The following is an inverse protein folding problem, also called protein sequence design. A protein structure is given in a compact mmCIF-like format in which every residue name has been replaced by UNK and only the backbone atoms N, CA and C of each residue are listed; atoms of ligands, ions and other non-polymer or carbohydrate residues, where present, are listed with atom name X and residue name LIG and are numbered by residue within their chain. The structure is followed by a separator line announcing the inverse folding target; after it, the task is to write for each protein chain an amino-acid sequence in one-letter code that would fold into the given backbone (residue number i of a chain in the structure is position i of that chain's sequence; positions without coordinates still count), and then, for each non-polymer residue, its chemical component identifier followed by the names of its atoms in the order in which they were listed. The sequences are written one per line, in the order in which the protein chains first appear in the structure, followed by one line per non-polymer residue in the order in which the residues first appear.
data_IF_366467243753
#
_entry.id   IF_366467243753
#
_cell.length_a   1.000
_cell.length_b   1.000
_cell.length_c   1.000
_cell.angle_alpha   90.00
_cell.angle_beta   90.00
_cell.angle_gamma   90.00
#
_symmetry.space_group_name_H-M   'P 1'
#
loop_
_entity.id
_entity.type
_entity.pdbx_description
1 polymer ?
#
# COMPACT_ATOMS: atom_id res chain seq x y z
N UNK A 1 22.08 -5.89 -5.43
CA UNK A 1 21.38 -6.51 -4.39
C UNK A 1 20.15 -5.24 -5.16
N UNK A 2 18.94 -5.88 -4.74
CA UNK A 2 17.93 -5.15 -5.25
C UNK A 2 17.12 -3.80 -4.92
N UNK A 3 16.99 -3.16 -5.17
CA UNK A 3 17.19 -1.38 -5.26
C UNK A 3 15.24 -0.89 -5.19
N UNK A 4 14.85 -0.26 -4.41
CA UNK A 4 14.22 0.41 -4.54
C UNK A 4 13.44 1.13 -5.87
N UNK A 5 12.65 0.61 -6.51
CA UNK A 5 12.48 1.85 -7.88
C UNK A 5 11.32 2.79 -7.73
N UNK A 6 11.92 3.83 -8.54
CA UNK A 6 10.84 4.60 -8.55
C UNK A 6 11.90 6.25 -9.01
N UNK A 7 11.11 7.53 -9.33
CA UNK A 7 9.69 7.60 -8.57
C UNK A 7 8.58 7.32 -9.48
N UNK A 8 7.17 6.41 -8.95
CA UNK A 8 6.11 6.19 -9.13
C UNK A 8 4.82 6.96 -8.08
N UNK A 9 3.84 7.16 -8.96
CA UNK A 9 2.32 7.59 -8.29
C UNK A 9 1.35 6.82 -8.10
N UNK A 10 0.73 7.33 -7.13
CA UNK A 10 -0.34 6.81 -7.43
C UNK A 10 -1.81 7.56 -8.01
N UNK A 11 -2.68 7.31 -8.98
CA UNK A 11 -3.29 7.88 -9.73
C UNK A 11 -4.52 8.31 -9.14
N UNK A 12 -5.04 7.27 -8.13
CA UNK A 12 -6.59 7.88 -7.53
C UNK A 12 -6.46 9.41 -6.95
N UNK A 13 -5.56 9.97 -6.35
CA UNK A 13 -5.38 11.33 -5.80
C UNK A 13 -6.23 12.39 -6.94
N UNK A 14 -5.68 12.32 -8.01
CA UNK A 14 -5.83 13.18 -9.10
C UNK A 14 -6.06 12.55 -10.08
N UNK A 15 -7.75 12.02 -10.17
CA UNK A 15 -8.90 11.54 -10.90
C UNK A 15 -9.68 12.66 -10.52
N UNK A 16 -10.16 13.52 -11.53
CA UNK A 16 -10.87 14.61 -11.52
C UNK A 16 -11.93 14.67 -12.80
N UNK A 17 -12.68 15.89 -12.73
CA UNK A 17 -13.84 15.82 -14.31
C UNK A 17 -13.59 16.30 -15.19
N UNK A 18 -12.21 17.52 -14.67
CA UNK A 18 -11.68 17.88 -15.95
C UNK A 18 -10.21 17.52 -16.37
N UNK A 19 -10.02 17.80 -17.81
CA UNK A 19 -8.62 17.23 -18.40
C UNK A 19 -7.45 18.12 -17.66
N UNK A 20 -6.44 17.37 -17.26
CA UNK A 20 -5.80 15.81 -18.06
C UNK A 20 -6.43 14.94 -17.24
N UNK A 21 -7.19 14.95 -16.11
CA UNK A 21 -7.22 14.54 -14.92
C UNK A 21 -8.78 13.30 -14.97
N UNK A 22 -9.40 13.72 -16.42
CA UNK A 22 -10.58 12.52 -16.85
C UNK A 22 -10.34 11.87 -17.72
N UNK A 23 -8.92 11.35 -17.95
CA UNK A 23 -8.71 9.90 -18.99
C UNK A 23 -7.82 9.46 -18.20
N UNK A 24 -7.31 8.79 -18.52
CA UNK A 24 -5.80 7.61 -18.63
C UNK A 24 -4.50 8.26 -19.17
N UNK A 25 -5.23 8.59 -20.23
CA UNK A 25 -4.16 9.27 -21.37
C UNK A 25 -3.86 10.58 -20.68
N UNK A 26 -4.75 11.34 -20.05
CA UNK A 26 -4.43 12.50 -19.94
C UNK A 26 -3.66 12.48 -18.39
N UNK A 27 -3.99 11.61 -17.78
CA UNK A 27 -3.24 11.11 -16.59
C UNK A 27 -1.95 10.70 -16.48
N UNK A 28 -1.21 9.87 -17.69
CA UNK A 28 -0.55 9.05 -17.61
C UNK A 28 0.87 9.93 -18.10
N UNK A 29 0.18 11.11 -19.61
CA UNK A 29 0.69 12.28 -20.00
C UNK A 29 1.26 13.52 -18.68
N UNK A 30 0.37 13.43 -18.23
CA UNK A 30 0.64 14.31 -16.80
C UNK A 30 1.54 13.89 -16.17
N UNK A 31 1.48 12.37 -15.46
CA UNK A 31 2.93 12.17 -14.77
C UNK A 31 4.41 12.16 -15.38
N UNK A 32 4.21 11.12 -16.53
CA UNK A 32 5.61 11.50 -17.80
C UNK A 32 6.16 12.72 -17.27
N UNK A 33 5.60 13.86 -17.95
CA UNK A 33 5.70 15.39 -18.17
C UNK A 33 6.68 15.72 -16.52
N UNK A 34 5.91 14.64 -15.43
CA UNK A 34 6.48 15.58 -14.19
C UNK A 34 7.39 15.10 -13.76
N UNK A 35 8.00 13.84 -14.69
CA UNK A 35 9.23 13.00 -14.64
C UNK A 35 9.08 11.39 -13.44
N UNK A 36 7.98 11.41 -13.38
CA UNK A 36 7.90 9.79 -12.96
C UNK A 36 7.94 8.43 -14.14
N UNK A 37 8.41 7.34 -13.38
CA UNK A 37 7.96 6.57 -14.50
C UNK A 37 7.44 5.19 -14.17
N UNK A 38 6.66 5.37 -13.11
CA UNK A 38 5.91 4.30 -12.54
C UNK A 38 4.41 4.82 -12.38
N UNK A 39 3.35 4.12 -12.36
CA UNK A 39 2.16 4.23 -11.78
C UNK A 39 1.05 3.34 -11.63
N UNK A 40 0.53 3.87 -9.93
CA UNK A 40 -0.37 2.82 -9.27
C UNK A 40 -1.38 2.87 -9.70
N UNK A 41 -2.56 2.18 -10.52
CA UNK A 41 -3.27 2.22 -10.94
C UNK A 41 -5.18 2.03 -9.97
N UNK A 42 -5.85 2.70 -9.91
CA UNK A 42 -7.17 2.68 -9.36
C UNK A 42 -7.90 1.93 -9.84
N UNK A 43 -8.79 1.08 -9.70
CA UNK A 43 -9.84 0.32 -10.62
C UNK A 43 -11.57 0.00 -10.33
N UNK A 44 -11.47 1.35 -9.04
CA UNK A 44 -12.86 1.23 -8.96
C UNK A 44 -13.64 2.14 -10.53
N UNK A 45 -12.89 3.25 -11.07
CA UNK A 45 -13.35 3.82 -12.07
C UNK A 45 -13.13 3.19 -13.58
N UNK A 46 -14.89 2.67 -14.15
CA UNK A 46 -13.88 1.40 -15.43
C UNK A 46 -13.54 3.02 -16.77
N UNK A 47 -13.48 4.02 -16.54
CA UNK A 47 -12.83 5.36 -17.46
C UNK A 47 -11.89 4.92 -16.97
N UNK A 48 -10.81 4.67 -15.99
CA UNK A 48 -9.37 4.15 -16.35
C UNK A 48 -9.14 2.54 -16.12
N UNK A 49 -10.08 1.73 -15.70
CA UNK A 49 -9.86 0.40 -16.21
C UNK A 49 -11.16 0.04 -15.82
N UNK A 50 -11.45 -1.24 -16.94
CA UNK A 50 -12.46 -1.87 -16.93
C UNK A 50 -12.06 -3.55 -16.28
N UNK A 51 -12.50 -4.07 -15.06
CA UNK A 51 -12.05 -5.40 -14.43
C UNK A 51 -12.83 -6.11 -14.98
N UNK A 52 -14.16 -5.69 -15.57
CA UNK A 52 -15.29 -6.56 -16.19
C UNK A 52 -14.46 -7.16 -17.52
N UNK A 53 -13.71 -6.30 -18.24
CA UNK A 53 -13.58 -6.91 -20.09
C UNK A 53 -11.98 -6.97 -19.16
N UNK A 54 -10.98 -6.69 -18.68
CA UNK A 54 -9.80 -6.88 -18.65
C UNK A 54 -9.84 -8.17 -17.87
N UNK A 55 -10.49 -9.16 -17.43
CA UNK A 55 -10.58 -10.29 -16.43
C UNK A 55 -10.68 -11.36 -17.55
N UNK A 56 -11.42 -11.22 -18.69
CA UNK A 56 -11.70 -11.68 -19.90
C UNK A 56 -10.83 -11.89 -21.05
N UNK A 57 -10.16 -10.47 -20.79
CA UNK A 57 -9.59 -10.08 -22.53
C UNK A 57 -8.09 -9.80 -22.32
N UNK A 58 -7.45 -10.55 -22.78
CA UNK A 58 -5.17 -10.70 -22.78
C UNK A 58 -5.27 -9.51 -23.81
N UNK A 59 -5.92 -9.44 -25.43
CA UNK A 59 -5.38 -8.01 -26.14
C UNK A 59 -6.42 -6.62 -24.94
N UNK A 60 -7.20 -6.94 -24.33
CA UNK A 60 -7.89 -5.68 -22.92
C UNK A 60 -6.17 -5.10 -22.84
N UNK A 61 -5.78 -5.96 -21.99
CA UNK A 61 -4.96 -5.61 -21.11
C UNK A 61 -3.68 -5.45 -21.50
N UNK A 62 -2.89 -6.14 -22.81
CA UNK A 62 -2.13 -5.63 -23.46
C UNK A 62 -1.69 -4.14 -24.45
N UNK A 63 -3.25 -3.97 -24.67
CA UNK A 63 -3.35 -2.80 -25.19
C UNK A 63 -3.28 -1.70 -24.12
N UNK A 64 -3.67 -2.11 -22.60
CA UNK A 64 -4.11 -0.90 -21.51
C UNK A 64 -2.58 -0.84 -21.50
N UNK A 65 -1.58 -1.81 -21.44
CA UNK A 65 -0.36 -1.74 -20.50
C UNK A 65 0.24 -0.99 -21.59
N UNK A 66 0.37 -1.02 -23.38
CA UNK A 66 0.57 -0.61 -24.21
C UNK A 66 0.83 0.82 -24.46
N UNK A 67 -0.51 1.55 -24.32
CA UNK A 67 -1.08 2.70 -24.00
C UNK A 67 -0.13 3.40 -22.47
N UNK A 68 0.01 2.69 -21.49
CA UNK A 68 0.86 3.35 -20.08
C UNK A 68 2.20 3.40 -20.99
N UNK A 69 2.95 2.16 -21.55
CA UNK A 69 4.19 2.10 -21.53
C UNK A 69 4.86 3.05 -22.78
N UNK A 70 3.63 3.54 -23.84
CA UNK A 70 3.85 5.00 -24.70
C UNK A 70 4.28 5.75 -24.02
N UNK A 71 3.42 6.43 -22.63
CA UNK A 71 4.59 7.40 -22.18
C UNK A 71 5.55 6.96 -21.34
N UNK A 72 6.18 6.14 -21.18
CA UNK A 72 7.40 5.81 -20.59
C UNK A 72 7.87 6.13 -19.21
N UNK A 73 6.16 5.00 -18.83
CA UNK A 73 5.21 4.95 -17.77
C UNK A 73 6.00 2.89 -17.44
N UNK A 74 5.68 2.60 -16.42
CA UNK A 74 5.30 1.07 -15.99
C UNK A 74 3.84 1.06 -14.93
N UNK A 75 3.50 0.18 -15.23
CA UNK A 75 2.18 0.11 -13.99
C UNK A 75 2.89 -0.97 -12.94
N UNK A 76 2.73 0.05 -11.44
CA UNK A 76 3.62 -0.48 -10.34
C UNK A 76 2.78 -1.90 -9.81
N UNK A 77 1.49 -1.69 -9.71
CA UNK A 77 0.43 -2.22 -9.04
C UNK A 77 -1.05 -1.85 -9.45
N UNK A 78 -1.96 -2.37 -9.36
CA UNK A 78 -3.63 -2.50 -9.57
C UNK A 78 -3.60 -1.80 -7.91
N UNK A 79 -4.59 -1.55 -8.00
CA UNK A 79 -5.33 -0.86 -6.67
C UNK A 79 -6.91 -1.05 -6.92
N UNK A 80 -7.14 -1.82 -5.25
CA UNK A 80 -8.39 -2.24 -5.44
C UNK A 80 -8.84 -1.70 -3.51
N UNK A 81 -8.36 -0.79 -3.00
CA UNK A 81 -8.67 -0.23 -1.95
C UNK A 81 -9.52 -0.37 -1.27
N UNK A 82 -10.74 0.54 -2.56
CA UNK A 82 -12.50 0.82 -3.04
C UNK A 82 -12.86 -0.47 -2.66
N UNK A 83 -12.32 -1.28 -3.54
CA UNK A 83 -13.63 -2.58 -3.40
C UNK A 83 -13.01 -3.53 -2.35
N UNK A 84 -11.42 -3.25 -1.84
CA UNK A 84 -11.00 -4.49 -0.59
C UNK A 84 -11.92 -3.75 0.96
N UNK A 85 -11.79 -2.63 0.73
CA UNK A 85 -12.97 -2.27 2.12
C UNK A 85 -13.88 -2.44 2.36
N UNK A 86 -14.72 -2.91 0.87
CA UNK A 86 -15.97 -3.45 0.75
C UNK A 86 -16.28 -4.84 1.35
N UNK A 87 -15.49 -5.68 1.00
CA UNK A 87 -15.35 -7.64 1.78
C UNK A 87 -15.75 -7.34 2.84
N UNK A 88 -15.11 -6.39 3.79
CA UNK A 88 -16.47 -6.62 5.34
C UNK A 88 -16.46 -5.03 5.92
N UNK A 89 -17.74 -5.14 5.85
CA UNK A 89 -18.14 -3.39 6.82
C UNK A 89 -19.14 -3.91 7.79
N UNK A 90 -18.57 -3.56 8.95
CA UNK A 90 -19.83 -3.32 9.97
C UNK A 90 -20.70 -2.46 9.74
N UNK A 91 -21.88 -3.08 10.37
CA UNK A 91 -22.92 -2.74 10.16
C UNK A 91 -24.03 -1.41 10.57
N UNK A 92 -22.70 -0.84 11.56
CA UNK A 92 -23.35 0.22 12.10
C UNK A 92 -22.72 1.89 10.93
N UNK A 93 -21.29 0.71 9.62
CA UNK A 93 -20.44 2.07 8.79
C UNK A 93 -21.53 1.67 7.27
N UNK A 94 -22.07 0.87 7.19
CA UNK A 94 -22.95 0.70 5.93
C UNK A 94 -23.25 1.91 5.28
N UNK A 95 -24.15 2.77 5.62
CA UNK A 95 -24.50 3.79 5.15
C UNK A 95 -23.39 4.59 4.68
N UNK A 96 -22.03 4.67 5.82
CA UNK A 96 -20.97 5.77 4.85
C UNK A 96 -20.22 4.97 3.89
N UNK A 97 -20.58 3.83 3.39
CA UNK A 97 -19.52 2.86 2.92
C UNK A 97 -20.23 2.93 1.24
N UNK A 98 -21.59 2.75 1.36
CA UNK A 98 -22.21 2.78 0.08
C UNK A 98 -21.80 3.65 -0.77
N UNK A 99 -21.76 4.86 -0.48
CA UNK A 99 -20.76 6.41 -1.54
C UNK A 99 -19.68 4.90 -2.41
N UNK A 100 -19.21 4.24 -2.12
CA UNK A 100 -17.81 3.38 -2.62
C UNK A 100 -18.49 2.27 -3.69
N UNK A 101 -19.89 2.21 -3.40
CA UNK A 101 -20.27 0.88 -4.33
C UNK A 101 -21.05 1.56 -5.47
N UNK A 102 -21.41 0.23 -6.95
CA UNK A 102 -22.04 1.12 -7.52
C UNK A 102 -23.69 1.44 -7.35
N UNK A 103 -24.40 2.15 -7.71
CA UNK A 103 -25.48 3.14 -7.15
C UNK A 103 -26.62 1.56 -7.05
N UNK A 104 -26.39 1.24 -8.18
CA UNK A 104 -27.40 -0.24 -7.74
C UNK A 104 -27.72 -0.84 -6.57
N UNK A 105 -26.45 -1.18 -6.34
CA UNK A 105 -26.01 -1.87 -4.80
C UNK A 105 -25.96 -1.06 -3.64
N UNK A 106 -26.43 0.10 -3.06
CA UNK A 106 -26.55 0.99 -2.26
C UNK A 106 -27.75 0.42 -1.90
N UNK A 107 -27.66 0.36 -0.39
CA UNK A 107 -28.70 -0.29 0.98
C UNK A 107 -28.72 -1.49 0.78
N UNK A 108 -27.87 -2.18 -0.27
CA UNK A 108 -27.51 -3.82 -0.43
C UNK A 108 -26.48 -4.29 0.25
N UNK A 109 -26.33 -4.75 1.61
CA UNK A 109 -24.95 -4.59 2.57
C UNK A 109 -24.57 -6.29 1.62
N UNK A 110 -24.94 -7.22 1.71
CA UNK A 110 -25.27 -8.56 0.93
C UNK A 110 -24.38 -8.68 -0.28
N UNK A 111 -24.86 -7.81 -1.45
CA UNK A 111 -24.67 -7.54 -2.47
C UNK A 111 -23.47 -7.04 -2.92
N UNK A 112 -23.16 -6.20 -2.08
CA UNK A 112 -21.90 -4.68 -2.40
C UNK A 112 -20.77 -6.05 -1.56
N UNK A 113 -21.09 -6.71 -0.34
CA UNK A 113 -19.92 -7.30 -0.49
C UNK A 113 -19.69 -8.78 -1.30
N UNK A 114 -20.83 -9.25 -2.07
CA UNK A 114 -20.31 -10.00 -3.25
C UNK A 114 -20.05 -9.78 -4.17
N UNK A 115 -20.27 -8.37 -4.69
CA UNK A 115 -19.57 -7.70 -5.69
C UNK A 115 -18.20 -7.13 -5.75
N UNK A 116 -17.81 -6.74 -4.29
CA UNK A 116 -16.53 -6.69 -3.83
C UNK A 116 -15.67 -7.87 -3.96
N UNK A 117 -15.88 -8.86 -3.52
CA UNK A 117 -15.59 -10.00 -3.49
C UNK A 117 -15.34 -10.60 -5.24
N UNK A 118 -16.25 -10.66 -6.04
CA UNK A 118 -16.29 -10.82 -7.29
C UNK A 118 -15.16 -9.67 -7.56
N UNK A 119 -15.10 -8.59 -7.72
CA UNK A 119 -13.63 -7.65 -8.25
C UNK A 119 -12.71 -7.76 -7.50
N UNK A 120 -12.68 -8.04 -6.73
CA UNK A 120 -10.95 -8.57 -5.97
C UNK A 120 -10.52 -9.86 -6.75
N UNK A 121 -11.39 -10.59 -7.22
CA UNK A 121 -10.93 -11.93 -8.08
C UNK A 121 -10.94 -11.83 -9.25
N UNK A 122 -11.56 -11.16 -10.06
CA UNK A 122 -11.07 -10.35 -11.36
C UNK A 122 -9.80 -9.51 -11.26
N UNK A 123 -9.60 -8.96 -10.25
CA UNK A 123 -8.29 -8.13 -9.66
C UNK A 123 -6.99 -8.78 -10.05
N UNK A 124 -7.21 -10.36 -9.47
CA UNK A 124 -6.59 -10.99 -9.38
C UNK A 124 -5.58 -11.60 -10.84
N UNK A 125 -6.96 -11.93 -11.96
CA UNK A 125 -6.48 -12.30 -12.76
C UNK A 125 -6.17 -10.69 -14.01
N UNK A 126 -6.98 -9.76 -13.65
CA UNK A 126 -5.79 -9.06 -14.14
C UNK A 126 -4.43 -8.63 -14.08
N UNK A 127 -4.49 -8.72 -12.62
CA UNK A 127 -2.71 -8.49 -12.61
C UNK A 127 -1.97 -9.41 -12.73
N UNK A 128 -2.29 -10.69 -13.08
CA UNK A 128 -1.53 -11.34 -13.80
C UNK A 128 -1.09 -11.39 -15.15
N UNK A 129 -2.57 -11.02 -15.93
CA UNK A 129 -2.38 -10.43 -17.43
C UNK A 129 -1.93 -9.41 -17.66
N UNK A 130 -1.39 -8.04 -16.91
CA UNK A 130 -0.49 -7.38 -16.82
C UNK A 130 0.82 -7.37 -16.72
N UNK A 131 1.04 -9.02 -15.94
CA UNK A 131 2.50 -9.10 -15.77
C UNK A 131 2.67 -8.98 -14.19
N UNK A 132 1.72 -8.13 -13.38
CA UNK A 132 2.35 -7.42 -12.44
C UNK A 132 2.36 -9.05 -10.87
N UNK A 133 3.00 -8.43 -10.45
CA UNK A 133 3.43 -9.51 -8.93
C UNK A 133 3.08 -8.86 -7.87
N UNK A 134 2.56 -8.14 -7.63
CA UNK A 134 1.59 -7.37 -6.17
C UNK A 134 0.77 -6.22 -6.70
N UNK A 135 0.09 -6.84 -5.53
CA UNK A 135 -1.91 -6.06 -5.80
C UNK A 135 -2.10 -5.14 -4.44
N UNK A 136 -2.37 -3.98 -4.70
CA UNK A 136 -2.58 -2.96 -3.13
C UNK A 136 -4.24 -3.04 -2.52
N UNK A 137 -4.29 -3.14 -1.68
CA UNK A 137 -5.55 -3.52 -1.12
C UNK A 137 -6.11 -2.90 0.22
N UNK A 138 -6.98 -2.67 0.69
CA UNK A 138 -7.64 -2.86 1.73
C UNK A 138 -8.28 -4.18 2.33
N UNK A 139 -8.17 -4.64 3.67
CA UNK A 139 -8.88 -5.43 4.14
C UNK A 139 -10.60 -5.35 4.59
N UNK A 140 -10.76 -4.04 4.39
CA UNK A 140 -12.38 -4.39 4.86
C UNK A 140 -12.02 -4.50 6.43
N UNK A 141 -13.09 -3.62 7.76
CA UNK A 141 -13.57 -3.99 8.72
C UNK A 141 -14.71 -4.62 9.62
N UNK A 142 -14.61 -5.05 10.34
CA UNK A 142 -15.91 -6.35 11.21
C UNK A 142 -15.45 -5.13 12.98
N UNK A 143 -14.33 -5.16 13.22
CA UNK A 143 -13.92 -4.80 14.85
C UNK A 143 -13.98 -3.62 14.85
N UNK A 144 -13.42 -2.67 14.00
CA UNK A 144 -13.15 -1.19 14.25
C UNK A 144 -13.96 -0.18 14.96
N UNK A 145 -15.67 -0.56 14.93
CA UNK A 145 -16.25 0.61 16.32
C UNK A 145 -16.23 -0.71 17.10
N UNK A 146 -15.61 -1.82 17.64
CA UNK A 146 -15.27 -2.31 18.96
C UNK A 146 -13.75 -2.18 19.49
N UNK A 147 -12.78 -1.53 18.42
CA UNK A 147 -11.29 -0.96 18.63
C UNK A 147 -11.13 -0.48 20.51
N UNK A 148 -12.12 0.33 21.09
CA UNK A 148 -12.06 0.80 22.52
C UNK A 148 -12.86 -0.43 23.30
N UNK A 149 -11.84 -0.87 24.42
CA UNK A 149 -12.48 -2.04 25.20
C UNK A 149 -13.54 -1.89 26.03
N UNK A 150 -14.41 -0.68 25.85
CA UNK A 150 -15.11 -0.52 27.02
C UNK A 150 -17.01 -0.16 25.80
N UNK A 151 -17.80 -0.35 25.92
CA UNK A 151 -18.16 -1.69 27.23
C UNK A 151 -17.25 -3.08 27.03
N UNK A 152 -17.19 -3.40 28.21
CA UNK A 152 -16.26 -4.78 28.54
C UNK A 152 -16.61 -5.93 27.18
N UNK A 153 -15.90 -6.08 25.75
CA UNK A 153 -15.87 -7.04 24.88
C UNK A 153 -16.22 -8.29 25.36
N UNK A 154 -17.05 -9.21 24.87
CA UNK A 154 -17.49 -10.79 25.05
C UNK A 154 -16.13 -11.15 24.79
N UNK A 155 -15.37 -12.20 25.48
CA UNK A 155 -14.76 -13.38 25.61
C UNK A 155 -15.06 -13.92 23.58
N UNK A 156 -13.71 -14.21 23.38
CA UNK A 156 -13.59 -15.01 21.92
C UNK A 156 -14.38 -13.97 20.78
N UNK A 157 -14.98 -12.22 20.98
CA UNK A 157 -15.18 -11.57 19.88
C UNK A 157 -14.61 -11.19 18.92
N UNK A 158 -13.07 -10.71 19.22
CA UNK A 158 -11.83 -10.71 18.45
C UNK A 158 -11.32 -11.83 17.42
N UNK A 159 -11.65 -12.71 18.23
CA UNK A 159 -11.43 -14.17 17.58
C UNK A 159 -12.18 -14.52 16.46
N UNK A 160 -13.28 -14.21 16.63
CA UNK A 160 -14.88 -14.77 16.11
C UNK A 160 -14.39 -13.22 14.47
N UNK A 161 -14.46 -12.31 15.21
CA UNK A 161 -14.12 -10.95 14.17
C UNK A 161 -13.34 -11.42 12.74
N UNK A 162 -11.56 -11.55 13.48
CA UNK A 162 -11.06 -12.25 12.36
C UNK A 162 -11.11 -13.74 11.74
N UNK A 163 -11.74 -14.51 12.35
CA UNK A 163 -12.27 -16.05 11.50
C UNK A 163 -12.79 -15.40 10.04
N UNK A 164 -14.42 -14.41 10.67
CA UNK A 164 -15.15 -14.12 9.81
C UNK A 164 -14.08 -13.11 8.28
N UNK A 165 -13.55 -12.26 8.92
CA UNK A 165 -12.77 -11.71 7.86
C UNK A 165 -11.78 -12.58 6.97
N UNK A 166 -10.83 -13.44 7.24
CA UNK A 166 -10.43 -14.38 7.07
C UNK A 166 -11.44 -15.22 6.11
N UNK A 167 -12.39 -16.42 6.76
CA UNK A 167 -13.47 -16.52 5.81
C UNK A 167 -13.77 -15.74 4.63
N UNK A 168 -13.95 -14.40 4.65
CA UNK A 168 -14.36 -13.76 3.40
C UNK A 168 -13.23 -13.78 2.18
N UNK A 169 -11.92 -13.58 2.96
CA UNK A 169 -10.75 -13.24 2.39
C UNK A 169 -10.04 -14.48 1.96
N UNK A 170 -10.02 -16.16 2.17
CA UNK A 170 -9.76 -16.71 1.57
C UNK A 170 -10.05 -17.48 0.67
N UNK A 171 -10.79 -17.06 -0.23
CA UNK A 171 -11.57 -17.66 -1.55
C UNK A 171 -11.14 -16.33 -2.55
N UNK A 172 -10.98 -15.21 -1.88
CA UNK A 172 -10.07 -14.06 -2.77
C UNK A 172 -8.59 -14.40 -2.90
N UNK A 173 -7.54 -15.00 -1.84
CA UNK A 173 -6.40 -15.19 -1.76
C UNK A 173 -6.17 -16.30 -2.04
N UNK A 174 -6.80 -17.56 -2.49
CA UNK A 174 -7.38 -18.76 -3.55
C UNK A 174 -6.19 -18.21 -4.99
N UNK A 175 -7.41 -17.35 -5.13
CA UNK A 175 -7.53 -16.78 -6.56
C UNK A 175 -6.60 -16.25 -6.89
N UNK A 176 -5.89 -15.31 -6.03
CA UNK A 176 -4.45 -14.61 -5.93
C UNK A 176 -3.32 -15.39 -5.97
N UNK A 177 -3.37 -16.44 -5.48
CA UNK A 177 -1.93 -17.68 -5.37
C UNK A 177 -2.59 -18.53 -6.45
N UNK A 178 -3.60 -18.93 -7.23
CA UNK A 178 -3.36 -19.38 -8.78
C UNK A 178 -3.02 -18.43 -9.86
N UNK A 179 -3.24 -16.98 -9.81
CA UNK A 179 -2.78 -16.46 -11.04
C UNK A 179 -0.99 -15.64 -9.96
N UNK A 180 -0.48 -16.44 -8.92
CA UNK A 180 1.00 -16.02 -8.70
C UNK A 180 1.13 -14.70 -8.16
N UNK A 181 0.27 -13.90 -7.61
CA UNK A 181 0.01 -12.44 -7.36
C UNK A 181 -0.03 -12.07 -6.08
N UNK A 182 0.73 -11.53 -5.24
CA UNK A 182 0.70 -11.01 -3.85
C UNK A 182 -0.45 -9.82 -3.54
N UNK A 183 -1.13 -10.42 -2.50
CA UNK A 183 -2.08 -9.12 -2.26
C UNK A 183 -0.83 -8.32 -0.94
N UNK A 184 -1.18 -6.86 -1.18
CA UNK A 184 -0.88 -6.16 -0.25
C UNK A 184 -1.56 -5.25 0.49
N UNK A 185 -2.17 -5.58 1.80
CA UNK A 185 -2.96 -4.65 2.70
C UNK A 185 -2.04 -3.80 2.78
N UNK A 186 -2.82 -2.49 2.74
CA UNK A 186 -2.29 -1.35 3.58
C UNK A 186 -2.23 -1.34 5.20
N UNK A 187 -1.69 -1.23 5.51
CA UNK A 187 -1.88 -1.06 7.10
C UNK A 187 -2.47 0.04 7.56
N UNK A 188 -3.77 0.46 7.40
CA UNK A 188 -4.58 1.58 7.77
C UNK A 188 -5.70 1.50 8.94
N UNK A 189 -5.53 2.85 9.80
CA UNK A 189 -6.99 3.00 10.71
C UNK A 189 -8.03 3.23 9.85
N UNK A 190 -8.73 2.58 10.99
CA UNK A 190 -10.53 2.14 10.26
C UNK A 190 -11.07 0.52 9.68
N UNK A 191 -9.48 0.03 9.37
CA UNK A 191 -9.70 -1.56 8.81
C UNK A 191 -9.47 -2.41 9.84
N UNK A 192 -9.49 -3.39 9.88
CA UNK A 192 -9.13 -4.57 10.38
C UNK A 192 -7.69 -4.65 10.65
N UNK A 193 -6.90 -4.45 9.43
CA UNK A 193 -5.26 -4.54 9.63
C UNK A 193 -5.06 -2.62 9.99
N UNK A 194 -4.93 -2.75 10.92
CA UNK A 194 -4.25 -1.39 11.38
C UNK A 194 -2.71 -1.38 12.40
N UNK A 195 -2.63 -2.57 12.21
CA UNK A 195 -1.10 -2.30 13.62
C UNK A 195 -0.66 -3.79 13.25
N UNK A 196 0.73 -4.13 13.81
CA UNK A 196 1.39 -5.46 13.34
C UNK A 196 0.54 -6.40 14.24
N UNK A 197 0.08 -6.16 15.31
CA UNK A 197 -0.82 -7.08 16.01
C UNK A 197 -2.15 -7.68 15.28
N UNK A 198 -2.59 -6.87 14.94
CA UNK A 198 -4.14 -7.33 13.86
C UNK A 198 -3.66 -7.62 12.71
N UNK A 199 -2.24 -7.42 12.14
CA UNK A 199 -1.81 -8.24 10.44
C UNK A 199 -1.35 -9.22 11.14
N UNK A 200 -1.17 -10.07 12.13
CA UNK A 200 -0.39 -11.20 12.38
C UNK A 200 -1.69 -12.06 13.06
N UNK A 201 -2.43 -11.66 13.99
CA UNK A 201 -4.08 -12.37 13.51
C UNK A 201 -4.52 -12.46 12.33
N UNK A 202 -4.51 -11.53 11.34
CA UNK A 202 -5.37 -12.20 9.80
C UNK A 202 -4.27 -13.18 9.66
N UNK A 203 -2.86 -12.70 9.46
CA UNK A 203 -2.27 -13.65 9.17
C UNK A 203 -2.64 -15.19 9.63
N UNK A 204 -2.59 -15.73 10.73
CA UNK A 204 -2.86 -16.64 11.44
C UNK A 204 -4.81 -17.42 10.87
N UNK A 205 -5.46 -16.49 11.34
CA UNK A 205 -6.69 -16.84 10.52
C UNK A 205 -6.75 -17.29 9.52
N UNK A 206 -6.17 -17.12 8.28
CA UNK A 206 -5.94 -17.43 6.99
C UNK A 206 -5.20 -18.17 6.72
N UNK A 207 -4.17 -19.05 8.04
CA UNK A 207 -3.30 -19.92 8.02
C UNK A 207 -2.00 -20.00 7.58
N UNK A 208 -1.65 -18.96 7.82
CA UNK A 208 -0.42 -18.08 7.19
C UNK A 208 -0.33 -18.33 5.78
N UNK A 209 -1.75 -18.19 4.81
CA UNK A 209 -1.31 -18.11 3.61
C UNK A 209 -0.64 -16.92 2.88
N UNK A 210 0.42 -17.84 2.17
CA UNK A 210 1.40 -17.09 1.75
C UNK A 210 1.47 -15.77 1.01
N UNK A 211 -0.04 -15.33 0.49
CA UNK A 211 0.20 -14.22 -0.86
C UNK A 211 -0.91 -12.98 0.19
N UNK A 212 -0.50 -12.93 1.70
CA UNK A 212 -0.82 -12.50 2.82
C UNK A 212 0.44 -11.45 2.97
N UNK A 213 0.18 -9.86 2.25
CA UNK A 213 1.58 -9.58 2.48
C UNK A 213 1.17 -7.92 2.91
N UNK A 214 2.21 -6.87 2.54
CA UNK A 214 1.66 -5.56 3.06
C UNK A 214 2.08 -4.64 2.35
N UNK A 215 1.46 -3.76 1.68
CA UNK A 215 1.22 -2.69 1.67
C UNK A 215 2.04 -1.73 2.87
N UNK A 216 3.20 -0.81 2.89
CA UNK A 216 4.12 -0.15 3.57
C UNK A 216 3.50 1.48 3.68
N UNK A 217 2.93 1.91 4.92
CA UNK A 217 2.87 3.62 4.83
C UNK A 217 2.91 3.92 5.57
N UNK A 218 4.36 4.92 6.29
CA UNK A 218 4.23 5.21 7.19
C UNK A 218 3.41 6.78 7.82
N UNK A 219 2.73 7.19 6.98
CA UNK A 219 1.87 8.06 7.84
C UNK A 219 0.83 8.01 8.46
N UNK A 220 0.20 6.79 8.41
CA UNK A 220 -0.69 5.81 9.16
C UNK A 220 0.28 5.55 10.45
N UNK A 221 1.15 4.60 10.67
CA UNK A 221 1.56 5.00 11.74
C UNK A 221 1.95 6.24 12.79
N UNK A 222 2.66 6.90 12.33
CA UNK A 222 2.55 8.68 12.67
C UNK A 222 1.11 8.73 13.15
N UNK A 223 0.16 8.73 12.18
CA UNK A 223 -1.25 9.28 12.78
C UNK A 223 -1.21 8.45 14.24
N UNK A 224 -1.30 7.24 14.32
CA UNK A 224 -1.20 6.17 15.84
C UNK A 224 0.10 6.13 16.71
N UNK A 225 0.54 7.21 16.25
CA UNK A 225 1.94 6.99 17.09
C UNK A 225 2.49 5.69 17.07
N UNK A 226 2.67 5.22 16.03
CA UNK A 226 3.74 3.50 16.12
C UNK A 226 4.99 3.96 15.42
N UNK A 227 5.84 3.35 16.16
CA UNK A 227 7.35 3.41 15.57
C UNK A 227 7.19 2.82 14.31
N UNK A 228 7.14 3.72 13.39
CA UNK A 228 7.48 2.89 11.60
C UNK A 228 8.59 2.69 11.49
N UNK A 229 9.20 2.90 12.02
CA UNK A 229 10.88 2.09 11.75
C UNK A 229 11.05 0.91 12.06
N UNK A 230 10.67 0.30 13.52
CA UNK A 230 10.69 -0.65 14.13
C UNK A 230 9.67 -2.01 13.32
N UNK A 231 8.75 -1.11 13.06
CA UNK A 231 7.75 -1.72 11.85
C UNK A 231 8.27 -2.38 10.67
N UNK A 232 9.78 -1.63 10.01
CA UNK A 232 10.05 -2.31 9.12
C UNK A 232 10.87 -3.72 9.44
N UNK A 233 11.92 -3.45 10.93
CA UNK A 233 12.50 -4.52 11.39
C UNK A 233 11.44 -5.70 11.63
N UNK A 234 10.71 -5.58 12.21
CA UNK A 234 9.54 -6.85 12.09
C UNK A 234 9.17 -7.43 11.01
N UNK A 235 8.69 -7.00 9.58
CA UNK A 235 7.77 -7.04 9.52
C UNK A 235 8.40 -6.68 7.66
N UNK A 236 9.45 -6.60 7.43
CA UNK A 236 10.59 -6.26 6.42
C UNK A 236 9.99 -7.51 4.63
N UNK A 237 10.05 -8.72 5.69
CA UNK A 237 9.93 -9.60 4.89
C UNK A 237 8.47 -9.99 3.88
N UNK A 238 7.36 -9.39 4.63
CA UNK A 238 6.02 -9.21 3.82
C UNK A 238 5.79 -8.01 3.27
N UNK A 239 6.73 -6.64 3.43
CA UNK A 239 6.72 -5.82 2.61
C UNK A 239 6.54 -5.84 1.09
N UNK A 240 5.73 -5.16 0.24
CA UNK A 240 6.10 -6.00 -1.30
C UNK A 240 5.33 -4.84 -1.78
N UNK A 241 4.74 -3.94 -1.27
CA UNK A 241 4.42 -2.75 -1.69
C UNK A 241 4.75 -1.20 -0.72
N UNK A 242 5.22 -0.25 -1.55
CA UNK A 242 5.34 0.74 -0.48
C UNK A 242 4.54 2.06 -0.88
N UNK A 243 4.03 3.12 0.18
CA UNK A 243 3.65 4.21 -0.28
C UNK A 243 4.34 4.93 0.14
N UNK A 244 5.18 6.28 -0.10
CA UNK A 244 5.77 8.03 0.12
C UNK A 244 4.53 8.61 -0.01
N UNK A 245 3.75 8.36 1.33
CA UNK A 245 3.05 9.41 1.55
C UNK A 245 3.17 10.10 3.70
N UNK A 246 2.97 11.28 3.60
CA UNK A 246 3.54 11.98 4.77
C UNK A 246 2.44 11.91 5.42
N UNK A 247 2.97 12.50 6.85
CA UNK A 247 1.58 13.08 8.05
C UNK A 247 2.44 13.57 9.36
N UNK A 248 1.83 14.24 10.19
CA UNK A 248 2.06 14.90 11.38
C UNK A 248 1.43 14.77 12.49
N UNK A 249 1.58 14.55 13.51
CA UNK A 249 1.22 14.53 14.92
C UNK A 249 1.57 15.85 15.99
N UNK A 250 0.68 16.42 16.10
CA UNK A 250 1.11 17.77 17.00
C UNK A 250 0.44 17.61 18.64
N UNK A 251 0.60 16.78 19.63
CA UNK A 251 0.02 16.98 20.99
C UNK A 251 -0.15 18.25 21.64
N UNK A 252 -0.88 18.70 21.84
CA UNK A 252 -1.57 19.78 21.76
C UNK A 252 -2.36 20.22 23.19
N UNK A 253 -2.20 18.99 23.96
CA UNK A 253 -3.03 18.36 25.38
C UNK A 253 -4.48 18.33 25.55
N UNK A 254 -4.95 18.87 23.83
CA UNK A 254 -6.12 19.07 23.82
C UNK A 254 -6.94 18.42 22.91
N UNK A 255 -6.01 17.61 21.96
CA UNK A 255 -6.16 16.94 21.07
C UNK A 255 -5.75 15.58 20.98
N UNK A 256 -5.92 14.33 20.72
CA UNK A 256 -5.27 12.74 20.97
C UNK A 256 -5.16 12.56 19.32
N UNK A 257 -4.74 11.25 19.70
CA UNK A 257 -5.60 9.95 18.24
C UNK A 257 -6.44 10.29 17.99
N UNK A 258 -7.62 9.64 18.67
CA UNK A 258 -8.83 10.11 18.47
C UNK A 258 -9.21 11.09 17.86
N UNK A 259 -8.66 12.18 17.24
CA UNK A 259 -8.61 13.33 16.97
C UNK A 259 -10.36 14.16 17.32
N UNK A 260 -11.07 13.64 18.13
CA UNK A 260 -12.18 14.45 18.92
C UNK A 260 -13.34 14.83 17.82
N UNK A 261 -13.61 14.50 16.41
CA UNK A 261 -14.69 14.52 15.74
C UNK A 261 -14.28 15.63 14.97
N UNK A 262 -13.01 16.25 14.88
CA UNK A 262 -12.49 17.30 14.60
C UNK A 262 -12.22 16.96 12.55
N UNK A 263 -12.07 18.04 11.74
CA UNK A 263 -11.87 17.55 10.30
C UNK A 263 -10.72 17.68 10.15
N UNK A 264 -10.27 16.91 9.20
CA UNK A 264 -8.19 16.62 9.11
C UNK A 264 -7.72 17.86 9.13
N UNK A 265 -7.71 18.94 8.52
CA UNK A 265 -7.26 20.36 8.98
C UNK A 265 -6.94 20.85 10.63
N UNK A 266 -7.55 19.89 11.57
CA UNK A 266 -7.75 20.33 12.70
C UNK A 266 -7.57 19.47 13.47
N UNK A 267 -7.19 18.41 13.25
CA UNK A 267 -6.72 17.38 13.69
C UNK A 267 -5.29 17.43 14.75
N UNK A 268 -4.69 16.36 15.41
CA UNK A 268 -3.64 16.34 15.97
C UNK A 268 -2.66 15.34 15.21
N UNK A 269 -3.34 14.63 14.67
CA UNK A 269 -2.47 13.88 13.58
C UNK A 269 -3.38 13.99 12.11
N UNK A 270 -2.72 14.45 11.22
CA UNK A 270 -3.03 14.94 9.61
C UNK A 270 -2.26 14.76 8.86
N UNK A 271 -2.16 14.09 7.77
CA UNK A 271 -1.31 14.41 6.29
C UNK A 271 -0.82 15.56 5.99
N UNK A 272 0.53 15.27 5.24
CA UNK A 272 1.01 16.16 4.54
C UNK A 272 2.15 15.77 3.75
N UNK A 273 2.21 16.64 2.90
CA UNK A 273 3.10 16.19 1.12
C UNK A 273 4.11 15.78 2.40
N UNK A 274 5.18 14.88 1.09
CA UNK A 274 6.33 14.39 1.30
C UNK A 274 7.64 15.22 1.70
N UNK A 275 7.62 14.77 2.80
CA UNK A 275 9.16 16.01 3.44
C UNK A 275 8.01 17.84 4.33
N UNK A 276 7.06 17.60 4.64
CA UNK A 276 6.12 18.63 5.19
C UNK A 276 5.86 18.45 6.65
N UNK A 277 5.81 16.72 6.31
CA UNK A 277 5.25 15.68 7.89
C UNK A 277 6.32 15.27 8.61
N UNK A 278 6.36 14.52 9.48
CA UNK A 278 7.35 13.85 10.26
C UNK A 278 7.83 12.60 9.77
N UNK A 279 7.56 12.10 9.12
CA UNK A 279 8.42 10.65 8.55
C UNK A 279 9.64 11.27 8.04
N UNK A 280 10.66 9.96 8.94
CA UNK A 280 11.94 10.01 8.29
C UNK A 280 12.44 9.10 7.15
N UNK A 281 11.83 9.79 6.00
CA UNK A 281 12.12 8.89 4.66
C UNK A 281 13.50 8.36 4.12
N UNK A 282 14.83 9.37 4.81
CA UNK A 282 16.04 8.97 4.63
C UNK A 282 15.91 7.84 5.39
N UNK A 283 15.86 7.08 6.68
CA UNK A 283 16.12 6.27 7.53
C UNK A 283 14.71 4.88 6.64
N UNK A 284 13.32 5.28 6.58
CA UNK A 284 12.88 4.49 5.77
C UNK A 284 13.45 4.21 4.09
N UNK A 285 13.88 4.89 3.62
CA UNK A 285 14.53 4.19 2.14
C UNK A 285 15.96 3.13 2.71
N UNK A 286 16.70 3.93 3.52
CA UNK A 286 17.57 3.00 4.18
C UNK A 286 17.40 1.49 4.61
N UNK A 287 16.33 1.67 5.25
CA UNK A 287 15.95 0.42 6.07
C UNK A 287 15.25 -0.71 4.92
N UNK A 288 14.62 -0.06 3.82
CA UNK A 288 14.01 -1.07 3.12
C UNK A 288 14.97 -1.52 1.89
N UNK A 289 16.37 -0.72 1.89
CA UNK A 289 16.89 -0.71 1.11
C UNK A 289 17.99 -1.95 1.48
N UNK A 290 18.17 -1.81 2.94
CA UNK A 290 19.14 -2.97 3.55
C UNK A 290 18.91 -3.97 3.73
N UNK A 291 17.02 -4.28 3.95
CA UNK A 291 16.31 -5.45 3.99
C UNK A 291 16.32 -6.08 2.66
N UNK A 292 16.93 -5.72 1.09
CA UNK A 292 16.50 -5.74 0.18
C UNK A 292 15.27 -5.88 -0.17
N UNK A 293 14.45 -5.00 0.34
CA UNK A 293 12.90 -4.69 0.19
C UNK A 293 12.67 -4.75 -1.76
N UNK A 294 12.06 -5.60 -2.84
CA UNK A 294 11.53 -5.36 -4.60
C UNK A 294 10.13 -4.45 -4.19
N UNK A 295 10.49 -2.99 -3.95
CA UNK A 295 9.44 -1.98 -3.84
C UNK A 295 9.40 -1.11 -4.90
N UNK A 296 8.22 -0.47 -5.22
CA UNK A 296 8.04 0.39 -5.63
C UNK A 296 8.19 1.74 -4.76
N UNK A 297 8.75 2.89 -4.83
CA UNK A 297 8.55 4.18 -4.19
C UNK A 297 6.87 4.78 -4.71
N UNK A 298 6.07 4.82 -4.56
CA UNK A 298 4.45 5.05 -4.73
C UNK A 298 4.41 6.67 -4.06
N UNK A 299 4.32 7.61 -5.17
CA UNK A 299 3.41 8.57 -3.99
C UNK A 299 2.20 8.05 -3.99
N UNK A 300 1.90 8.54 -2.98
CA UNK A 300 0.65 8.43 -2.42
C UNK A 300 0.32 9.92 -1.60
N UNK A 301 -0.39 11.10 -2.48
CA UNK A 301 -0.52 12.44 -2.50
C UNK A 301 -1.71 12.72 -1.83
N UNK A 302 -1.34 13.36 -0.12
CA UNK A 302 -2.96 13.82 0.49
C UNK A 302 -1.90 14.73 1.83
N UNK A 303 -2.71 15.53 1.33
CA UNK A 303 -2.33 16.77 2.27
C UNK A 303 -3.03 17.88 2.58
N UNK A 304 -3.53 18.07 3.64
CA UNK A 304 -4.26 19.20 4.07
C UNK A 304 -4.46 20.61 4.10
N UNK A 305 -3.54 20.70 3.44
CA UNK A 305 -2.39 22.12 2.97
C UNK A 305 -2.49 22.23 1.68
N UNK A 306 -1.27 21.82 1.05
CA UNK A 306 -0.84 21.85 -0.18
C UNK A 306 -1.95 21.66 -1.26
N UNK A 307 -1.73 22.26 -2.38
CA UNK A 307 -2.58 21.37 -3.25
C UNK A 307 -1.75 19.91 -4.00
N UNK A 308 -2.56 19.52 -5.07
CA UNK A 308 -2.20 18.06 -5.36
C UNK A 308 -1.64 18.06 -6.47
N UNK A 309 -1.20 19.53 -7.32
CA UNK A 309 -0.21 19.72 -8.27
C UNK A 309 0.84 20.09 -7.94
N UNK A 310 0.92 21.00 -6.89
CA UNK A 310 2.44 21.48 -6.32
C UNK A 310 2.67 19.53 -5.68
N UNK A 311 2.53 19.29 -5.14
CA UNK A 311 2.71 18.11 -4.40
C UNK A 311 3.24 17.24 -5.12
N UNK A 312 2.52 16.72 -6.12
CA UNK A 312 2.85 15.83 -7.05
C UNK A 312 4.20 16.16 -8.26
N UNK A 313 4.15 17.19 -8.05
CA UNK A 313 5.37 18.07 -8.85
C UNK A 313 7.17 17.97 -7.77
N UNK A 314 6.49 18.46 -6.44
CA UNK A 314 7.71 18.08 -5.37
C UNK A 314 7.89 16.88 -5.19
N UNK A 315 6.76 15.40 -4.95
CA UNK A 315 7.06 14.68 -4.36
C UNK A 315 8.32 13.74 -5.45
N UNK A 316 8.10 14.39 -7.21
CA UNK A 316 8.99 13.04 -8.03
C UNK A 316 10.82 13.77 -7.45
N UNK A 317 10.58 14.76 -6.93
CA UNK A 317 12.08 15.37 -6.55
C UNK A 317 12.24 14.94 -5.24
N UNK A 318 11.32 14.44 -4.52
CA UNK A 318 11.37 14.11 -3.00
C UNK A 318 11.86 12.60 -2.96
N UNK A 319 10.97 11.76 -4.26
CA UNK A 319 11.52 10.38 -4.08
C UNK A 319 12.58 10.02 -4.78
N UNK A 320 13.33 11.01 -5.95
CA UNK A 320 14.39 10.48 -6.65
C UNK A 320 15.34 11.19 -5.48
N UNK A 321 15.76 12.26 -4.55
CA UNK A 321 16.35 12.67 -3.56
C UNK A 321 17.06 11.39 -2.67
N UNK A 322 15.70 10.49 -2.01
CA UNK A 322 15.65 9.30 -1.43
C UNK A 322 16.10 8.08 -1.63
N UNK A 323 15.73 7.65 -3.42
CA UNK A 323 16.17 6.65 -3.49
C UNK A 323 18.10 6.13 -3.51
N UNK A 324 18.48 5.07 -3.24
CA UNK A 324 19.43 4.58 -2.72
C UNK A 324 20.43 4.12 -4.26
N UNK A 325 21.35 4.35 -4.32
CA UNK A 325 22.63 3.70 -5.48
C UNK A 325 23.24 2.47 -4.48
N UNK A 326 22.93 1.00 -4.84
CA UNK A 326 23.85 0.62 -3.92
C UNK A 326 25.00 0.22 -4.31
N UNK A 327 26.00 -0.03 -3.83
CA UNK A 327 27.33 -0.27 -4.21
C UNK A 327 27.43 -2.11 -3.56
N UNK A 328 28.35 -2.74 -4.66
CA UNK A 328 29.28 -4.43 -4.07
C UNK A 328 30.43 -3.35 -3.51
N UNK A 329 31.27 -2.61 -3.92
CA UNK A 329 32.76 -2.28 -3.41
C UNK A 329 32.46 -2.06 -1.43
N UNK A 330 33.03 -3.16 -1.10
CA UNK A 330 33.24 -2.68 0.28
C UNK A 330 34.03 -1.37 0.76
N UNK A 331 34.03 -1.16 1.96
CA UNK A 331 34.30 0.59 1.96
C UNK A 331 35.65 0.06 2.54
N UNK A 332 36.74 -0.96 2.79
CA UNK A 332 38.10 -0.96 3.39
C UNK A 332 38.82 -2.06 2.13
N UNK A 333 37.99 -2.45 1.07
CA UNK A 333 38.83 -3.03 -0.60
C UNK A 333 40.40 -2.07 -0.98
N UNK A 334 40.43 -0.90 -0.50
CA UNK A 334 41.67 0.00 -0.47
C UNK A 334 42.84 -0.76 0.53
N UNK A 335 42.22 -1.46 1.27
CA UNK A 335 43.61 -2.37 2.13
C UNK A 335 43.74 -3.93 1.34
N UNK A 336 43.58 -4.20 0.46
CA UNK A 336 43.96 -5.30 -0.28
C UNK A 336 43.69 -6.64 0.63
N UNK A 337 42.90 -6.91 1.24
CA UNK A 337 42.68 -7.84 2.16
C UNK A 337 41.52 -8.88 1.54
N UNK A 338 41.52 -9.02 0.23
CA UNK A 338 40.56 -10.28 -0.32
C UNK A 338 41.53 -11.19 -0.90
N UNK A 339 42.45 -11.76 -1.34
CA UNK A 339 43.47 -12.65 -0.98
C UNK A 339 42.43 -14.13 -0.48
N UNK A 340 42.51 -15.04 -1.44
CA UNK A 340 41.47 -16.23 -1.02
C UNK A 340 43.18 -16.71 0.05
N UNK A 341 42.22 -16.87 1.25
CA UNK A 341 43.65 -17.47 2.74
C UNK A 341 43.43 -19.28 2.52
N UNK A 342 43.92 -20.14 2.60
CA UNK A 342 43.64 -21.27 2.87
C UNK A 342 43.69 -21.14 4.81
N UNK A 343 43.39 -22.48 4.71
CA UNK A 343 42.66 -22.79 6.96
C UNK A 343 43.93 -22.75 7.40
N UNK A 344 45.25 -22.82 6.53
CA UNK A 344 46.42 -22.53 7.73
C UNK A 344 46.66 -21.39 7.60
N UNK A 345 46.24 -20.52 6.88
CA UNK A 345 46.99 -18.84 6.35
C UNK A 345 45.68 -18.25 7.55
N UNK A 346 44.20 -18.69 7.67
CA UNK A 346 43.41 -18.13 8.65
C UNK A 346 43.82 -18.08 9.89
N UNK A 347 43.84 -19.53 10.62
CA UNK A 347 44.53 -20.03 11.51
C UNK A 347 45.87 -19.32 12.18
N UNK A 348 47.14 -18.88 11.13
CA UNK A 348 48.04 -17.76 11.21
C UNK A 348 47.66 -16.31 12.04
N UNK A 349 46.71 -16.21 11.11
CA UNK A 349 46.15 -14.39 11.46
C UNK A 349 45.06 -14.66 12.77
N UNK A 350 45.01 -15.64 12.82
CA UNK A 350 43.91 -15.64 14.41
C UNK A 350 45.14 -16.15 15.61
N UNK A 351 46.56 -16.09 15.04
CA UNK A 351 47.44 -16.69 16.25
C UNK A 351 47.49 -17.93 16.51
N UNK A 352 46.64 -18.73 15.82
CA UNK A 352 46.85 -20.44 16.02
C UNK A 352 47.51 -21.39 15.31
#
# INVERSE_FOLDING_TARGET
MKTIKGPAVFLAQFIDEKAPFNSLEGLCKWASNLGYIGVQIPTLDKSIIDLDIASESQTYCDEFKGKINSFGLEITELSTHIQGQLVAVHSAHDLMFDVFAPKELQGKPKERTLWAIDQMKKAAVVSRRLGLKTHATFSGSLLWPMMHPWPQQPKGLVETGFKELANRWLPILNTFDDQGVDVCYEVHPVEDIHDGDTFERFLEATGNHKRVNILYDPSHFVLQQLDYLKYIDHYHQFIKAFHVKDAEFHSTGKKGTFGGYNDWKNRAGRYRSPGDGQVDFKQVFSKLTEYGCDVWAVLEWECVIKSPAQGAKEGVTFIKNHLIETTSKKFDDFAGSEADKNEDQLKRIIGI
#
